data_IF_843192186848
#
_entry.id   IF_843192186848
#
_cell.length_a   1.000
_cell.length_b   1.000
_cell.length_c   1.000
_cell.angle_alpha   90.00
_cell.angle_beta   90.00
_cell.angle_gamma   90.00
#
_symmetry.space_group_name_H-M   'P 1'
#
loop_
_entity.id
_entity.type
_entity.pdbx_description
1 polymer ?
#
# COMPACT_ATOMS: atom_id res chain seq x y z
N UNK A 1 9.25 25.00 22.68
CA UNK A 1 9.91 25.62 21.63
C UNK A 1 9.95 23.69 20.68
N UNK A 2 9.80 24.38 19.49
CA UNK A 2 9.46 23.72 18.30
C UNK A 2 10.71 23.01 18.24
N UNK A 3 11.11 21.87 17.94
CA UNK A 3 12.23 20.74 17.11
C UNK A 3 12.46 21.71 15.63
N UNK A 4 13.66 21.87 14.87
CA UNK A 4 13.38 22.72 13.65
C UNK A 4 13.52 20.59 12.47
N UNK A 5 13.69 21.03 11.66
CA UNK A 5 14.15 19.45 10.33
C UNK A 5 15.39 19.44 10.58
N UNK A 6 16.15 20.71 10.63
CA UNK A 6 17.74 20.10 10.93
C UNK A 6 18.12 19.33 11.69
N UNK A 7 17.53 19.85 13.20
CA UNK A 7 17.92 19.59 14.41
C UNK A 7 17.60 17.48 13.87
N UNK A 8 15.88 17.28 13.45
CA UNK A 8 15.73 16.21 13.29
C UNK A 8 16.71 15.30 12.53
N UNK A 9 17.24 16.06 11.49
CA UNK A 9 17.89 14.95 10.43
C UNK A 9 19.51 15.14 11.28
N UNK A 10 20.07 16.37 11.78
CA UNK A 10 21.32 15.70 12.70
C UNK A 10 21.66 14.91 13.81
N UNK A 11 20.23 14.78 14.55
CA UNK A 11 20.17 13.65 15.67
C UNK A 11 20.08 12.43 14.67
N UNK A 12 19.14 12.06 13.73
CA UNK A 12 19.40 10.72 13.17
C UNK A 12 20.33 10.57 12.54
N UNK A 13 21.18 11.29 11.69
CA UNK A 13 22.23 11.13 10.80
C UNK A 13 22.89 9.91 11.19
N UNK A 14 23.22 9.28 12.39
CA UNK A 14 24.15 8.32 12.57
C UNK A 14 23.16 7.12 13.26
N UNK A 15 21.71 6.97 13.17
CA UNK A 15 21.19 6.12 13.81
C UNK A 15 21.54 4.81 12.41
N UNK A 16 21.01 3.96 13.30
CA UNK A 16 20.87 2.35 12.37
C UNK A 16 19.91 2.26 11.54
N UNK A 17 19.67 1.91 10.27
CA UNK A 17 19.02 2.27 9.13
C UNK A 17 17.77 1.82 9.07
N UNK A 18 17.53 0.45 10.20
CA UNK A 18 16.16 0.17 10.42
C UNK A 18 15.29 1.31 11.61
N UNK A 19 16.48 1.40 12.22
CA UNK A 19 15.54 2.71 13.40
C UNK A 19 15.10 3.89 12.29
N UNK A 20 16.10 4.28 11.44
CA UNK A 20 15.25 5.50 10.76
C UNK A 20 14.19 5.10 9.66
N UNK A 21 14.21 4.39 9.53
CA UNK A 21 12.88 3.13 8.83
C UNK A 21 11.94 3.55 9.82
N UNK A 22 11.80 3.00 11.15
CA UNK A 22 10.67 3.59 12.36
C UNK A 22 10.64 4.63 12.11
N UNK A 23 11.44 5.41 12.07
CA UNK A 23 11.15 7.09 12.27
C UNK A 23 10.41 7.45 11.19
N UNK A 24 10.54 6.99 9.98
CA UNK A 24 10.03 7.42 8.71
C UNK A 24 8.69 7.29 8.82
N UNK A 25 8.45 5.48 9.21
CA UNK A 25 7.07 4.91 9.41
C UNK A 25 5.98 5.97 10.20
N UNK A 26 6.44 6.21 11.41
CA UNK A 26 5.64 6.83 12.34
C UNK A 26 5.30 8.00 11.99
N UNK A 27 6.41 9.13 11.78
CA UNK A 27 6.17 10.08 11.09
C UNK A 27 5.07 10.66 9.72
N UNK A 28 5.11 9.27 8.91
CA UNK A 28 4.26 9.28 7.65
C UNK A 28 2.95 8.92 7.55
N UNK A 29 2.61 7.68 9.56
CA UNK A 29 1.25 7.33 9.62
C UNK A 29 0.29 8.23 9.77
N UNK A 30 0.68 9.23 10.15
CA UNK A 30 -0.67 10.25 9.74
C UNK A 30 -0.73 11.14 8.74
N UNK A 31 0.21 11.26 7.55
CA UNK A 31 0.15 11.60 6.36
C UNK A 31 -0.46 10.81 5.46
N UNK A 32 -0.47 9.21 6.28
CA UNK A 32 -1.32 7.97 5.88
C UNK A 32 -2.65 8.24 6.07
N UNK A 33 -3.30 9.00 6.61
CA UNK A 33 -4.37 9.22 7.76
C UNK A 33 -5.59 9.01 6.64
N UNK A 34 -6.66 8.23 7.04
CA UNK A 34 -7.55 7.35 6.19
C UNK A 34 -8.24 8.30 5.60
N UNK A 35 -8.46 8.45 4.65
CA UNK A 35 -9.07 9.22 3.76
C UNK A 35 -10.20 8.98 3.43
N UNK A 36 -11.34 9.27 4.43
CA UNK A 36 -12.50 8.38 4.70
C UNK A 36 -13.32 8.03 3.17
N UNK A 37 -13.54 8.97 2.33
CA UNK A 37 -13.54 8.87 1.07
C UNK A 37 -13.24 8.08 0.34
N UNK A 38 -12.24 7.83 0.48
CA UNK A 38 -11.02 6.99 -0.81
C UNK A 38 -11.75 5.98 0.08
N UNK A 39 -11.87 5.55 1.24
CA UNK A 39 -11.93 4.09 2.15
C UNK A 39 -13.40 3.72 1.49
N UNK A 40 -14.28 4.67 1.78
CA UNK A 40 -15.64 4.31 1.39
C UNK A 40 -15.63 4.13 0.04
N UNK A 41 -15.34 5.20 -1.28
CA UNK A 41 -15.20 4.29 -2.41
C UNK A 41 -15.04 3.10 -3.18
N UNK A 42 -13.49 2.49 -2.15
CA UNK A 42 -13.25 1.31 -2.34
C UNK A 42 -14.13 0.29 -1.84
N UNK A 43 -14.93 0.55 -0.76
CA UNK A 43 -16.03 -0.29 -0.37
C UNK A 43 -16.95 -0.50 -0.99
N UNK A 44 -17.73 0.76 -1.92
CA UNK A 44 -18.33 0.67 -2.88
C UNK A 44 -17.68 -0.28 -4.22
N UNK A 45 -16.93 -0.10 -4.39
CA UNK A 45 -16.05 -0.44 -5.73
C UNK A 45 -15.74 -2.18 -5.49
N UNK A 46 -15.70 -2.46 -4.25
CA UNK A 46 -14.96 -4.03 -4.04
C UNK A 46 -17.16 -4.51 -3.56
N UNK A 47 -17.83 -3.94 -3.66
CA UNK A 47 -19.09 -4.42 -3.20
C UNK A 47 -19.54 -4.76 -4.25
N UNK A 48 -19.51 -4.04 -5.48
CA UNK A 48 -19.89 -3.72 -6.79
C UNK A 48 -19.05 -4.42 -7.57
N UNK A 49 -17.77 -5.11 -7.66
CA UNK A 49 -16.85 -6.20 -8.12
C UNK A 49 -17.11 -7.79 -7.60
N UNK A 50 -17.84 -7.51 -6.54
CA UNK A 50 -18.15 -9.00 -5.83
C UNK A 50 -19.58 -9.42 -6.22
N UNK A 51 -20.34 -8.71 -6.94
CA UNK A 51 -21.87 -8.85 -7.32
C UNK A 51 -21.63 -9.13 -8.55
N UNK A 52 -20.59 -8.77 -9.54
CA UNK A 52 -20.43 -8.49 -10.68
C UNK A 52 -19.86 -10.14 -10.99
N UNK A 53 -19.23 -10.34 -10.38
CA UNK A 53 -18.56 -11.77 -10.45
C UNK A 53 -19.22 -12.94 -10.05
N UNK A 54 -20.00 -12.75 -8.47
CA UNK A 54 -21.51 -13.91 -8.43
C UNK A 54 -22.11 -14.17 -9.46
N UNK A 55 -22.90 -12.90 -10.16
CA UNK A 55 -23.68 -12.53 -11.07
C UNK A 55 -23.34 -13.36 -12.44
N UNK A 56 -21.61 -13.64 -12.46
CA UNK A 56 -21.46 -13.93 -13.88
C UNK A 56 -21.61 -13.08 -14.92
N UNK A 57 -21.22 -11.77 -14.71
CA UNK A 57 -21.20 -10.56 -15.17
C UNK A 57 -20.13 -10.78 -16.02
N UNK A 58 -19.08 -10.94 -14.56
CA UNK A 58 -17.75 -10.63 -14.86
C UNK A 58 -16.82 -12.23 -14.74
N UNK A 59 -15.89 -12.49 -15.28
CA UNK A 59 -15.28 -14.08 -15.30
C UNK A 59 -13.87 -13.20 -14.58
N UNK A 60 -13.60 -13.90 -13.70
CA UNK A 60 -12.02 -13.94 -13.64
C UNK A 60 -11.20 -14.94 -14.22
N UNK A 61 -9.55 -14.46 -14.27
CA UNK A 61 -8.90 -15.58 -14.72
C UNK A 61 -8.50 -16.48 -13.72
N UNK A 62 -8.29 -17.59 -14.30
CA UNK A 62 -7.61 -18.87 -13.49
C UNK A 62 -6.54 -18.40 -12.70
N UNK A 63 -5.96 -18.97 -11.87
CA UNK A 63 -4.81 -18.38 -11.04
C UNK A 63 -3.63 -19.18 -11.65
N UNK A 64 -3.61 -20.59 -12.09
CA UNK A 64 -2.79 -21.46 -13.43
C UNK A 64 -2.35 -20.41 -14.08
N UNK A 65 -3.08 -19.58 -14.89
CA UNK A 65 -3.12 -19.17 -16.13
C UNK A 65 -2.16 -17.61 -15.93
N UNK A 66 -2.85 -16.86 -15.01
CA UNK A 66 -1.70 -15.98 -14.00
C UNK A 66 -0.22 -16.41 -13.76
N UNK A 67 -0.47 -17.25 -13.07
CA UNK A 67 0.59 -18.10 -12.58
C UNK A 67 1.83 -18.17 -13.12
N UNK A 68 1.57 -19.10 -14.57
CA UNK A 68 2.31 -19.18 -16.28
C UNK A 68 2.74 -17.87 -16.89
N UNK A 69 1.64 -16.85 -17.06
CA UNK A 69 2.20 -15.67 -17.23
C UNK A 69 3.08 -14.91 -16.60
N UNK A 70 3.08 -14.85 -15.35
CA UNK A 70 4.05 -13.95 -14.22
C UNK A 70 5.55 -14.87 -14.39
N UNK A 71 5.36 -16.96 -14.70
CA UNK A 71 6.80 -17.03 -15.25
C UNK A 71 7.48 -16.63 -15.91
N UNK A 72 6.65 -16.72 -17.22
CA UNK A 72 7.67 -15.99 -18.73
C UNK A 72 7.99 -14.85 -18.47
N UNK A 73 7.12 -13.51 -17.69
CA UNK A 73 7.98 -12.81 -17.51
C UNK A 73 8.96 -12.87 -16.53
N UNK A 74 9.20 -13.52 -15.56
CA UNK A 74 10.26 -13.73 -14.44
C UNK A 74 11.41 -14.35 -15.22
N UNK A 75 11.03 -15.14 -16.09
CA UNK A 75 12.39 -15.61 -17.29
C UNK A 75 12.38 -17.44 -16.58
N UNK A 76 11.25 -17.45 -15.61
CA UNK A 76 11.44 -19.27 -15.34
C UNK A 76 10.36 -20.19 -16.36
#
# INVERSE_FOLDING_TARGET
MALTLEQIVEETRGWPPEKVGELVGRLTNDIHASAPDVETAWKTEIDRRVEEIQSGKVQGVPGEEVSAHVGKIAGR
#
